data_IF_909402550626
#
_entry.id   IF_909402550626
#
_cell.length_a   1.000
_cell.length_b   1.000
_cell.length_c   1.000
_cell.angle_alpha   90.00
_cell.angle_beta   90.00
_cell.angle_gamma   90.00
#
_symmetry.space_group_name_H-M   'P 1'
#
loop_
_entity.id
_entity.type
_entity.pdbx_description
1 polymer ?
#
# COMPACT_ATOMS: atom_id res chain seq x y z
N UNK A 1 2.26 0.58 -0.91
CA UNK A 1 1.60 0.82 -1.42
C UNK A 1 0.85 2.57 -2.01
N UNK A 2 0.49 2.74 -2.94
CA UNK A 2 0.25 4.19 -2.52
C UNK A 2 -1.50 4.13 -2.59
N UNK A 3 -1.97 5.13 -1.91
CA UNK A 3 -2.98 5.85 -1.80
C UNK A 3 -3.94 7.13 -2.64
N UNK A 4 -4.82 7.28 -2.70
CA UNK A 4 -5.46 8.43 -3.28
C UNK A 4 -6.48 8.44 -2.49
N UNK A 5 -7.12 9.73 -1.85
CA UNK A 5 -8.13 9.72 -1.60
C UNK A 5 -8.94 11.14 -2.27
N UNK A 6 -10.16 10.60 -3.01
CA UNK A 6 -10.63 11.65 -3.39
C UNK A 6 -11.03 12.76 -2.38
N UNK A 7 -11.75 14.04 -2.97
CA UNK A 7 -12.59 14.92 -2.35
C UNK A 7 -13.66 14.42 -1.80
N UNK A 8 -14.29 14.61 -0.20
CA UNK A 8 -15.51 13.63 0.05
C UNK A 8 -16.17 13.29 -1.06
N UNK A 9 -16.76 12.39 -1.29
CA UNK A 9 -17.90 12.00 -2.37
C UNK A 9 -18.65 11.65 -1.88
N UNK A 10 -19.71 12.77 -1.67
CA UNK A 10 -20.97 11.96 -1.20
C UNK A 10 -21.56 11.21 -1.23
N UNK A 11 -22.58 11.08 0.01
CA UNK A 11 -22.81 9.50 -0.09
C UNK A 11 -23.49 8.50 -0.66
N UNK A 12 -23.67 9.29 -1.38
CA UNK A 12 -24.59 8.22 -2.17
C UNK A 12 -23.76 8.02 -3.85
N UNK A 13 -22.60 8.04 -3.56
CA UNK A 13 -21.38 7.49 -5.27
C UNK A 13 -20.48 6.44 -4.75
N UNK A 14 -21.00 5.34 -4.07
CA UNK A 14 -20.98 4.37 -3.79
C UNK A 14 -21.17 3.17 -5.45
N UNK A 15 -20.37 2.54 -5.40
CA UNK A 15 -20.32 1.84 -7.03
C UNK A 15 -21.39 0.38 -7.08
N UNK A 16 -22.26 0.40 -6.80
CA UNK A 16 -23.74 -0.29 -6.64
C UNK A 16 -24.47 0.26 -7.70
N UNK A 17 -24.60 0.19 -9.10
CA UNK A 17 -26.04 -0.03 -10.35
C UNK A 17 -25.42 0.25 -11.35
N UNK A 18 -24.24 0.53 -11.84
CA UNK A 18 -23.75 0.97 -13.29
C UNK A 18 -23.36 0.11 -14.39
N UNK A 19 -23.91 -1.21 -14.02
CA UNK A 19 -23.98 -2.89 -14.92
C UNK A 19 -25.20 -3.27 -14.91
N UNK A 20 -26.69 -2.83 -15.64
CA UNK A 20 -27.66 -4.08 -16.48
C UNK A 20 -28.41 -2.98 -16.92
N UNK A 21 -28.12 -3.39 -18.22
CA UNK A 21 -29.30 -2.70 -19.54
C UNK A 21 -30.06 -3.25 -20.13
N UNK A 22 -29.85 -4.80 -19.84
CA UNK A 22 -30.07 -5.48 -21.35
C UNK A 22 -31.08 -6.91 -20.43
N UNK A 23 -31.83 -6.78 -19.86
CA UNK A 23 -32.88 -8.10 -19.75
C UNK A 23 -34.13 -7.43 -18.83
N UNK A 24 -35.52 -7.93 -19.22
CA UNK A 24 -36.48 -7.88 -19.03
C UNK A 24 -37.37 -8.76 -17.69
N UNK A 25 -37.59 -8.32 -16.55
CA UNK A 25 -38.32 -8.28 -15.43
C UNK A 25 -38.57 -7.94 -14.23
N UNK A 26 -39.75 -8.03 -14.14
CA UNK A 26 -40.91 -6.60 -12.79
C UNK A 26 -40.25 -7.37 -11.71
N UNK A 27 -39.65 -6.85 -10.95
CA UNK A 27 -39.75 -6.32 -9.08
C UNK A 27 -39.95 -4.74 -8.74
N UNK A 28 -40.52 -4.46 -7.73
CA UNK A 28 -41.08 -3.99 -6.47
C UNK A 28 -39.61 -2.46 -6.47
N UNK A 29 -40.20 -1.48 -6.93
CA UNK A 29 -39.41 -0.22 -6.81
C UNK A 29 -39.08 0.14 -5.21
N UNK A 30 -38.31 0.86 -4.42
CA UNK A 30 -37.24 1.58 -3.84
C UNK A 30 -36.99 2.49 -4.61
N UNK A 31 -37.73 3.67 -4.01
CA UNK A 31 -37.31 4.75 -5.15
C UNK A 31 -36.13 5.24 -4.39
N UNK A 32 -34.81 4.75 -4.47
CA UNK A 32 -33.98 5.96 -4.38
C UNK A 32 -33.71 6.92 -5.45
N UNK A 33 -33.94 8.25 -5.13
CA UNK A 33 -33.67 9.55 -6.24
C UNK A 33 -32.53 9.02 -7.04
N UNK A 34 -32.66 8.97 -8.70
CA UNK A 34 -31.20 9.19 -8.98
C UNK A 34 -30.53 10.06 -8.78
N UNK A 35 -28.74 9.38 -8.86
CA UNK A 35 -28.30 10.74 -8.49
C UNK A 35 -27.99 11.46 -9.70
N UNK A 36 -28.38 12.81 -9.56
CA UNK A 36 -27.86 13.32 -10.84
C UNK A 36 -26.14 13.85 -10.57
N UNK A 37 -25.57 13.24 -11.58
CA UNK A 37 -23.91 13.72 -11.90
C UNK A 37 -23.88 15.24 -12.17
N UNK A 38 -23.07 15.61 -11.20
CA UNK A 38 -22.68 17.21 -11.70
C UNK A 38 -22.06 16.87 -13.31
N UNK A 39 -22.62 18.03 -14.29
CA UNK A 39 -22.28 17.93 -15.61
C UNK A 39 -20.50 17.55 -15.87
N UNK A 40 -19.78 18.12 -14.80
CA UNK A 40 -18.08 17.88 -15.01
C UNK A 40 -17.90 16.08 -15.01
N UNK A 41 -18.72 15.47 -14.05
CA UNK A 41 -18.75 14.13 -13.84
C UNK A 41 -19.36 13.25 -15.56
N UNK A 42 -20.33 13.82 -15.82
CA UNK A 42 -21.16 13.36 -16.79
C UNK A 42 -20.03 13.42 -18.14
N UNK A 43 -18.84 14.60 -18.28
CA UNK A 43 -18.48 14.95 -19.20
C UNK A 43 -16.85 14.10 -19.23
N UNK A 44 -16.46 13.67 -17.93
CA UNK A 44 -15.23 12.70 -17.93
C UNK A 44 -15.65 11.46 -18.11
N UNK A 45 -16.89 10.97 -17.72
CA UNK A 45 -17.50 9.32 -18.01
C UNK A 45 -17.64 9.31 -19.45
N UNK A 46 -18.36 10.81 -19.99
CA UNK A 46 -18.63 10.71 -21.86
C UNK A 46 -16.85 10.61 -22.67
N UNK A 47 -16.17 11.16 -22.59
CA UNK A 47 -15.25 11.29 -22.84
C UNK A 47 -14.23 10.32 -23.06
N UNK A 48 -14.50 9.20 -22.04
CA UNK A 48 -13.55 7.93 -21.71
C UNK A 48 -12.63 8.20 -21.57
N UNK A 49 -12.50 9.21 -20.36
CA UNK A 49 -11.43 8.97 -19.66
C UNK A 49 -11.35 8.44 -18.09
N UNK A 50 -12.88 7.95 -17.54
CA UNK A 50 -12.87 6.82 -16.33
C UNK A 50 -11.84 5.59 -16.58
N UNK A 51 -12.04 5.40 -17.82
CA UNK A 51 -11.53 4.00 -18.06
C UNK A 51 -9.45 4.53 -18.41
N UNK A 52 -9.59 5.17 -18.35
CA UNK A 52 -7.71 5.98 -18.44
C UNK A 52 -7.32 6.40 -17.19
N UNK A 53 -8.19 6.43 -15.70
CA UNK A 53 -7.56 6.58 -14.59
C UNK A 53 -7.44 5.41 -13.86
N UNK A 54 -5.99 5.74 -13.46
CA UNK A 54 -6.20 4.10 -12.36
C UNK A 54 -7.15 3.36 -11.55
N UNK A 55 -7.09 2.38 -11.46
CA UNK A 55 -7.74 1.19 -10.53
C UNK A 55 -7.40 1.57 -9.32
N UNK A 56 -8.47 2.44 -8.47
CA UNK A 56 -8.54 2.65 -7.08
C UNK A 56 -9.16 1.70 -6.65
N UNK A 57 -8.76 0.99 -5.86
CA UNK A 57 -9.91 -0.18 -4.53
C UNK A 57 -10.68 0.93 -3.69
N UNK A 58 -11.50 0.34 -2.95
CA UNK A 58 -12.39 1.32 -1.48
C UNK A 58 -11.71 1.62 -0.40
N UNK A 59 -10.70 1.22 0.36
CA UNK A 59 -9.53 2.08 0.58
C UNK A 59 -8.84 3.16 0.26
N UNK A 60 -9.23 3.53 -0.82
CA UNK A 60 -8.45 4.93 -1.63
C UNK A 60 -6.84 4.34 -1.55
N UNK A 61 -6.34 3.15 -2.56
CA UNK A 61 -5.33 3.00 -2.51
C UNK A 61 -5.17 2.35 -3.90
N UNK A 62 -4.08 2.37 -4.99
CA UNK A 62 -3.72 2.36 -5.77
C UNK A 62 -2.84 1.27 -5.30
N UNK A 63 -2.67 -0.14 -6.79
CA UNK A 63 -1.72 -1.37 -6.23
C UNK A 63 -1.42 -2.22 -7.08
N UNK A 64 -1.99 -2.15 -8.59
CA UNK A 64 -1.65 -2.63 -9.70
C UNK A 64 -1.05 -1.50 -10.57
N UNK A 65 -0.05 -2.06 -12.17
CA UNK A 65 -0.06 -1.31 -12.49
C UNK A 65 1.70 -0.77 -12.05
N UNK A 66 2.32 -1.71 -11.33
CA UNK A 66 3.35 -1.76 -11.22
C UNK A 66 4.06 -0.19 -10.28
N UNK A 67 2.59 0.81 -9.79
CA UNK A 67 3.08 1.19 -9.29
C UNK A 67 3.66 1.31 -8.05
N UNK A 68 3.61 1.19 -7.07
CA UNK A 68 4.37 0.34 -6.04
C UNK A 68 5.96 0.11 -6.10
N UNK A 69 6.24 0.34 -7.22
CA UNK A 69 7.97 0.29 -7.57
C UNK A 69 8.48 1.21 -8.70
N UNK A 70 8.03 2.36 -9.04
CA UNK A 70 8.38 3.12 -9.70
C UNK A 70 9.43 4.32 -8.65
N UNK A 71 10.43 4.52 -9.86
CA UNK A 71 11.57 5.07 -9.34
C UNK A 71 11.54 6.30 -8.00
N UNK A 72 10.25 7.45 -8.69
CA UNK A 72 9.77 7.67 -7.90
C UNK A 72 9.67 7.36 -6.14
N UNK A 73 8.73 6.45 -6.12
CA UNK A 73 8.42 5.91 -5.10
C UNK A 73 9.46 5.09 -4.16
N UNK A 74 10.50 5.18 -5.21
CA UNK A 74 11.90 4.54 -4.33
C UNK A 74 12.39 5.80 -3.27
N UNK A 75 12.82 6.53 -4.54
CA UNK A 75 13.35 8.17 -4.16
C UNK A 75 12.68 8.23 -2.73
N UNK A 76 11.17 8.50 -2.43
CA UNK A 76 10.56 9.06 -1.56
C UNK A 76 11.13 7.54 -0.71
N UNK A 77 10.70 6.35 -0.34
CA UNK A 77 11.12 5.67 0.63
C UNK A 77 13.12 5.76 1.19
N UNK A 78 13.87 6.21 0.58
CA UNK A 78 14.69 6.51 0.95
C UNK A 78 15.31 8.06 1.08
N UNK A 79 14.28 8.51 1.18
CA UNK A 79 14.33 10.16 1.85
C UNK A 79 15.19 10.20 3.20
N UNK A 80 16.33 11.03 2.85
CA UNK A 80 17.36 10.44 4.39
C UNK A 80 16.39 11.47 5.40
N UNK A 81 15.92 12.64 4.91
CA UNK A 81 15.02 12.56 6.55
C UNK A 81 14.25 12.43 7.20
N UNK A 82 13.46 11.07 6.46
CA UNK A 82 12.29 10.26 6.64
C UNK A 82 13.06 9.14 7.55
N UNK A 83 14.16 8.50 6.97
CA UNK A 83 14.65 7.43 7.00
C UNK A 83 15.84 7.51 8.65
N UNK A 84 16.08 8.39 8.45
CA UNK A 84 16.81 9.08 10.13
C UNK A 84 15.66 9.37 10.77
N UNK A 85 14.97 9.79 10.91
CA UNK A 85 13.86 9.92 12.18
C UNK A 85 13.42 8.52 12.49
N UNK A 86 13.21 7.92 11.66
CA UNK A 86 12.85 6.51 11.92
C UNK A 86 14.32 5.56 12.46
N UNK A 87 15.33 5.76 11.77
CA UNK A 87 16.41 5.27 12.50
C UNK A 87 17.02 6.04 13.96
N UNK A 88 16.32 6.77 14.22
CA UNK A 88 16.07 7.63 15.85
C UNK A 88 15.11 6.75 16.39
N UNK A 89 13.96 6.65 16.16
CA UNK A 89 12.96 6.43 17.23
C UNK A 89 12.66 4.76 17.13
N UNK A 90 13.76 4.55 16.33
CA UNK A 90 14.35 2.43 16.51
C UNK A 90 15.14 2.03 16.85
N UNK A 91 16.33 2.89 17.13
CA UNK A 91 17.57 2.63 17.57
C UNK A 91 18.16 1.70 16.28
N UNK A 92 17.93 1.72 15.40
CA UNK A 92 18.29 0.81 14.58
C UNK A 92 18.59 1.96 12.69
N UNK A 93 19.70 1.04 11.78
CA UNK A 93 20.08 1.74 10.98
C UNK A 93 19.00 0.52 9.83
N UNK A 94 18.39 -0.67 9.95
CA UNK A 94 18.25 -1.44 8.84
C UNK A 94 16.80 -1.45 9.10
N UNK A 95 16.68 -0.55 8.02
CA UNK A 95 14.64 -0.13 7.90
C UNK A 95 14.00 -0.18 6.48
N UNK A 96 12.65 0.21 6.64
CA UNK A 96 11.71 -0.16 4.95
C UNK A 96 10.57 1.16 4.98
N UNK A 97 10.25 2.19 5.08
CA UNK A 97 9.24 2.57 5.09
C UNK A 97 8.33 4.10 4.40
N UNK A 98 7.24 4.39 5.07
CA UNK A 98 6.77 6.20 4.75
C UNK A 98 7.34 7.16 4.22
N UNK A 99 6.65 7.74 3.58
CA UNK A 99 6.49 9.56 3.39
C UNK A 99 5.17 9.75 2.90
N UNK A 100 4.57 10.97 3.45
CA UNK A 100 3.30 11.64 2.65
C UNK A 100 4.06 12.69 1.99
N UNK A 101 3.64 13.25 0.40
CA UNK A 101 4.36 14.56 -0.10
C UNK A 101 3.70 15.78 -0.49
N UNK A 102 2.42 15.88 -0.26
CA UNK A 102 1.85 16.90 -0.21
C UNK A 102 1.60 17.68 1.55
N UNK A 103 1.36 19.28 1.07
CA UNK A 103 0.86 19.94 2.42
C UNK A 103 -0.33 19.70 3.11
N UNK A 104 -0.57 19.35 3.93
CA UNK A 104 -1.89 19.62 4.51
C UNK A 104 -2.46 20.83 5.06
N UNK A 105 -3.59 21.22 4.70
CA UNK A 105 -3.74 22.26 5.85
C UNK A 105 -4.90 21.73 6.84
N UNK A 106 -5.95 22.44 7.84
CA UNK A 106 -6.55 21.72 8.40
C UNK A 106 -8.07 21.28 7.86
N UNK A 107 -8.39 22.06 6.78
CA UNK A 107 -9.34 21.37 6.11
C UNK A 107 -9.39 20.19 5.07
N UNK A 108 -8.14 20.00 4.55
CA UNK A 108 -7.46 19.16 3.47
C UNK A 108 -7.60 17.90 4.53
N UNK A 109 -7.91 17.65 5.33
CA UNK A 109 -8.07 16.20 6.12
C UNK A 109 -6.73 15.56 6.56
N UNK A 110 -6.76 14.15 6.00
CA UNK A 110 -6.01 13.31 5.95
C UNK A 110 -5.67 12.94 7.45
N UNK A 111 -4.58 12.12 7.90
CA UNK A 111 -4.23 11.40 9.38
C UNK A 111 -4.64 12.16 10.38
N UNK A 112 -5.42 12.72 11.34
CA UNK A 112 -4.97 12.76 12.76
C UNK A 112 -4.36 12.00 13.81
N UNK A 113 -3.32 12.52 14.41
CA UNK A 113 -2.73 11.37 15.32
C UNK A 113 -2.96 12.56 16.83
N UNK A 114 -3.43 11.22 17.66
CA UNK A 114 -3.69 11.47 19.04
C UNK A 114 -2.22 11.56 20.16
N UNK A 115 -1.56 13.22 19.66
CA UNK A 115 -0.63 13.28 20.50
C UNK A 115 -0.47 12.80 21.96
N UNK A 116 1.17 12.12 22.13
CA UNK A 116 0.85 11.80 23.30
C UNK A 116 0.22 9.99 23.57
N UNK A 117 -0.76 9.67 23.07
CA UNK A 117 -1.59 8.27 23.48
C UNK A 117 -0.40 7.44 23.56
N UNK A 118 0.34 7.17 23.19
CA UNK A 118 1.66 6.38 23.09
C UNK A 118 2.18 5.78 24.55
N UNK A 119 1.82 6.76 25.44
CA UNK A 119 1.74 7.01 26.91
C UNK A 119 0.97 5.96 27.54
N UNK A 120 -0.08 5.83 26.60
CA UNK A 120 -1.54 4.96 27.55
C UNK A 120 -1.56 3.45 26.53
N UNK A 121 -0.59 3.59 25.71
CA UNK A 121 -0.43 2.17 24.95
C UNK A 121 -0.59 1.05 25.57
N UNK A 122 0.69 0.85 27.12
CA UNK A 122 0.73 0.00 27.83
C UNK A 122 -0.69 -1.04 28.75
N UNK A 123 -0.90 0.38 29.35
CA UNK A 123 -2.45 0.18 29.71
C UNK A 123 -3.06 -0.55 28.63
N UNK A 124 -3.87 0.18 27.31
CA UNK A 124 -4.45 -0.75 26.88
C UNK A 124 -3.80 -1.62 26.46
N UNK A 125 -2.23 -2.21 26.44
CA UNK A 125 -1.98 -4.04 25.79
C UNK A 125 -2.69 -4.55 27.37
N UNK A 126 -2.52 -4.14 28.20
CA UNK A 126 -3.12 -4.62 29.69
C UNK A 126 -4.57 -4.70 29.63
N UNK A 127 -5.71 -3.69 29.51
CA UNK A 127 -6.93 -3.54 29.60
C UNK A 127 -7.55 -4.43 28.48
N UNK A 128 -6.86 -4.69 27.12
CA UNK A 128 -7.05 -5.34 26.38
C UNK A 128 -6.38 -7.09 26.00
N UNK A 129 -5.29 -7.31 27.04
CA UNK A 129 -4.80 -8.66 27.07
C UNK A 129 -5.47 -9.85 26.83
N UNK A 130 -6.98 -9.57 27.24
CA UNK A 130 -7.79 -10.95 26.73
C UNK A 130 -8.45 -11.17 25.30
N UNK A 131 -8.36 -10.50 23.85
CA UNK A 131 -8.63 -10.58 22.91
C UNK A 131 -7.45 -11.28 22.40
N UNK A 132 -7.86 -11.67 20.82
CA UNK A 132 -6.83 -12.54 20.20
C UNK A 132 -5.96 -12.02 19.36
N UNK A 133 -4.41 -11.73 19.97
CA UNK A 133 -3.26 -11.37 19.08
C UNK A 133 -3.41 -11.26 18.03
N UNK A 134 -4.09 -9.88 17.55
CA UNK A 134 -3.61 -9.87 15.94
C UNK A 134 -2.20 -9.58 15.77
N UNK A 135 -1.49 -10.81 14.58
CA UNK A 135 -0.13 -10.00 14.39
C UNK A 135 0.38 -8.73 14.03
N UNK A 136 -0.52 -8.40 14.08
CA UNK A 136 -0.09 -6.28 13.92
C UNK A 136 0.48 -5.56 15.25
N UNK A 137 0.19 -5.96 16.45
CA UNK A 137 0.62 -5.86 17.42
C UNK A 137 2.09 -6.25 17.71
N UNK A 138 2.96 -5.96 16.93
CA UNK A 138 4.23 -5.46 17.78
C UNK A 138 4.43 -4.58 18.85
N UNK A 139 5.22 -4.14 18.97
CA UNK A 139 5.08 -3.24 20.39
C UNK A 139 4.91 -1.86 19.84
N UNK A 140 5.41 -1.33 18.72
CA UNK A 140 6.18 -0.10 17.84
C UNK A 140 5.50 0.93 17.29
N UNK A 141 3.91 0.51 16.62
CA UNK A 141 3.22 1.65 16.66
C UNK A 141 2.25 2.34 17.02
N UNK A 142 2.31 2.57 18.57
CA UNK A 142 1.47 3.05 19.62
C UNK A 142 0.44 3.96 19.77
N UNK A 143 0.64 5.04 18.61
CA UNK A 143 -0.09 6.81 18.32
C UNK A 143 -1.39 6.38 17.68
N UNK A 144 -2.38 6.43 18.17
CA UNK A 144 -3.94 6.51 18.20
C UNK A 144 -3.68 7.36 16.78
N UNK A 145 -4.40 7.17 15.94
CA UNK A 145 -4.98 8.04 14.81
C UNK A 145 -6.30 7.28 13.60
N UNK A 146 -6.34 8.15 13.25
CA UNK A 146 -7.89 8.22 12.61
C UNK A 146 -7.54 9.06 11.31
N UNK A 147 -8.50 8.68 10.01
CA UNK A 147 -8.33 9.69 8.58
C UNK A 147 -9.92 10.47 8.73
N UNK A 148 -9.48 11.93 8.30
CA UNK A 148 -10.20 13.00 8.42
C UNK A 148 -10.61 12.70 6.61
N UNK A 149 -11.81 13.10 5.99
CA UNK A 149 -12.17 13.28 4.76
C UNK A 149 -11.69 14.64 4.63
N UNK A 150 -11.67 14.79 3.15
CA UNK A 150 -11.34 16.66 2.78
C UNK A 150 -12.57 17.28 3.19
N UNK A 151 -12.76 18.37 3.14
CA UNK A 151 -13.65 19.17 2.80
C UNK A 151 -13.35 20.08 1.66
N UNK A 152 -12.30 19.97 1.31
CA UNK A 152 -11.63 20.31 0.16
C UNK A 152 -11.37 19.45 -1.36
N UNK A 153 -11.60 20.49 -2.72
CA UNK A 153 -11.68 19.53 -4.06
C UNK A 153 -10.36 19.52 -4.24
N UNK A 154 -9.46 19.45 -4.00
CA UNK A 154 -8.30 19.12 -3.90
C UNK A 154 -7.60 17.51 -3.94
N UNK A 155 -6.98 16.64 -4.81
CA UNK A 155 -7.04 15.21 -4.43
C UNK A 155 -5.81 15.10 -3.87
N UNK A 156 -5.83 14.06 -2.79
CA UNK A 156 -4.88 14.04 -2.02
C UNK A 156 -4.12 12.67 -2.33
N UNK A 157 -2.74 12.94 -2.15
CA UNK A 157 -1.61 11.70 -2.53
C UNK A 157 -0.73 11.47 -1.54
N UNK A 158 -0.89 10.05 -1.21
CA UNK A 158 0.40 9.31 -0.12
C UNK A 158 1.36 8.65 -0.25
N UNK A 159 2.29 8.31 -0.04
CA UNK A 159 2.78 6.77 0.17
C UNK A 159 2.81 6.00 0.84
N UNK A 160 2.17 5.04 1.08
CA UNK A 160 1.99 3.83 2.31
C UNK A 160 2.98 2.72 2.44
N UNK A 161 4.09 3.09 3.34
CA UNK A 161 5.50 2.40 3.12
C UNK A 161 5.89 2.44 4.66
N UNK A 162 5.76 1.24 5.10
CA UNK A 162 6.19 1.12 6.67
C UNK A 162 7.39 0.43 7.62
N UNK A 163 8.20 1.39 8.28
CA UNK A 163 9.73 0.75 8.64
C UNK A 163 9.58 -0.04 9.99
N UNK A 164 10.27 -0.81 10.20
CA UNK A 164 10.65 -1.95 10.75
C UNK A 164 12.51 -2.45 10.98
N UNK A 165 12.91 -2.84 12.28
CA UNK A 165 14.44 -3.30 12.40
C UNK A 165 14.52 -4.65 11.17
N UNK A 166 15.31 -4.98 10.30
CA UNK A 166 15.63 -6.00 9.99
C UNK A 166 15.66 -7.24 10.81
N UNK A 167 16.44 -6.93 11.79
CA UNK A 167 16.62 -7.92 12.79
C UNK A 167 15.27 -8.41 13.09
N UNK A 168 13.74 -7.86 13.23
CA UNK A 168 12.40 -8.52 13.44
C UNK A 168 11.89 -9.21 12.08
N UNK A 169 12.87 -9.43 11.06
CA UNK A 169 12.30 -10.29 9.70
C UNK A 169 12.81 -11.44 9.97
N UNK A 170 12.23 -12.42 9.28
CA UNK A 170 12.72 -13.86 9.17
C UNK A 170 13.22 -13.76 7.57
N UNK A 171 13.87 -14.48 7.47
CA UNK A 171 14.10 -15.11 6.31
C UNK A 171 14.00 -15.53 5.21
N UNK A 172 12.88 -16.35 5.23
CA UNK A 172 11.44 -16.40 4.73
C UNK A 172 10.88 -15.06 4.49
N UNK A 173 10.46 -14.05 5.26
CA UNK A 173 9.99 -13.40 4.46
C UNK A 173 10.55 -12.03 3.80
N UNK A 174 11.90 -12.17 3.95
CA UNK A 174 13.06 -11.33 3.17
C UNK A 174 13.38 -11.93 1.91
N UNK A 175 13.21 -13.35 1.85
CA UNK A 175 13.55 -14.12 0.46
C UNK A 175 12.18 -13.90 -0.08
N UNK A 176 10.73 -13.42 0.36
CA UNK A 176 9.28 -13.05 -0.49
C UNK A 176 9.37 -11.81 -0.32
N UNK A 177 9.93 -10.61 0.16
CA UNK A 177 10.26 -9.36 -0.12
C UNK A 177 10.80 -9.61 -1.29
N UNK A 178 12.31 -9.78 -1.43
CA UNK A 178 13.17 -10.31 -2.78
C UNK A 178 12.15 -10.44 -3.43
N UNK A 179 11.09 -11.90 -4.07
CA UNK A 179 10.28 -11.99 -5.00
C UNK A 179 9.43 -10.97 -5.34
N UNK A 180 9.01 -10.28 -4.76
CA UNK A 180 7.89 -9.10 -4.57
C UNK A 180 8.62 -7.79 -5.22
N UNK A 181 10.02 -7.76 -4.93
CA UNK A 181 10.69 -6.40 -5.73
C UNK A 181 11.08 -6.88 -7.29
N UNK A 182 11.86 -8.49 -7.22
CA UNK A 182 12.19 -8.77 -8.69
C UNK A 182 10.96 -8.78 -9.74
N UNK A 183 9.98 -9.44 -9.17
CA UNK A 183 8.72 -9.36 -9.57
C UNK A 183 7.69 -8.17 -9.69
N UNK A 184 8.59 -6.94 -9.48
CA UNK A 184 7.56 -5.27 -9.20
C UNK A 184 6.63 -5.34 -8.96
N UNK A 185 5.50 -5.98 -7.94
CA UNK A 185 4.15 -6.05 -7.32
C UNK A 185 4.31 -5.31 -5.76
N UNK A 186 3.48 -4.59 -6.20
CA UNK A 186 2.82 -3.78 -4.29
C UNK A 186 2.83 -4.78 -3.68
N UNK A 187 3.71 -5.04 -2.23
CA UNK A 187 3.61 -5.80 -1.00
C UNK A 187 2.40 -4.96 -0.29
N UNK A 188 1.48 -5.28 0.82
CA UNK A 188 0.45 -4.91 1.33
C UNK A 188 1.64 -4.21 2.46
N UNK A 189 1.22 -3.14 3.57
CA UNK A 189 1.93 -2.11 4.16
C UNK A 189 2.69 -2.52 5.37
N UNK A 190 3.18 -4.30 5.34
CA UNK A 190 4.00 -5.08 6.25
C UNK A 190 5.42 -4.82 5.84
N UNK A 191 6.29 -4.09 6.52
CA UNK A 191 7.90 -4.16 5.97
C UNK A 191 7.84 -5.26 5.72
N UNK A 192 8.08 -6.80 5.81
CA UNK A 192 7.94 -7.90 6.13
C UNK A 192 7.61 -8.35 4.70
N UNK A 193 6.92 -7.55 4.32
CA UNK A 193 6.13 -8.76 3.04
C UNK A 193 5.25 -9.65 3.08
N UNK A 194 4.41 -9.62 4.54
CA UNK A 194 3.47 -10.82 4.89
C UNK A 194 2.47 -11.34 3.69
N UNK A 195 2.23 -10.51 2.78
CA UNK A 195 1.05 -10.42 1.87
C UNK A 195 1.63 -9.56 0.20
N UNK A 196 2.00 -10.48 -0.58
CA UNK A 196 2.34 -10.18 -2.12
C UNK A 196 0.96 -9.68 -3.00
N UNK A 197 0.98 -8.50 -3.45
CA UNK A 197 -0.12 -8.31 -4.54
C UNK A 197 0.13 -9.00 -6.07
N UNK A 198 -0.47 -8.58 -6.64
CA UNK A 198 -0.28 -8.52 -8.39
C UNK A 198 -0.85 -6.98 -9.08
N UNK A 199 0.13 -7.08 -10.24
CA UNK A 199 0.36 -5.61 -11.27
C UNK A 199 -1.11 -5.77 -11.62
N UNK A 200 -1.60 -6.81 -11.92
CA UNK A 200 -3.10 -7.36 -13.17
C UNK A 200 -4.16 -6.64 -11.77
N UNK A 201 -4.99 -5.21 -12.71
CA UNK A 201 -5.86 -4.78 -12.15
C UNK A 201 -7.12 -5.11 -13.18
N UNK A 202 -8.19 -5.34 -12.06
CA UNK A 202 -9.93 -5.71 -13.09
C UNK A 202 -10.95 -4.51 -13.13
N UNK A 203 -11.38 -4.73 -14.45
CA UNK A 203 -12.46 -3.75 -14.36
C UNK A 203 -13.50 -5.05 -14.73
N UNK A 204 -14.91 -4.91 -14.39
CA UNK A 204 -15.57 -5.96 -14.25
C UNK A 204 -15.27 -7.32 -14.72
N UNK A 205 -14.76 -7.59 -13.80
CA UNK A 205 -13.59 -9.25 -14.14
C UNK A 205 -12.85 -9.20 -15.09
N UNK A 206 -12.20 -8.43 -16.42
CA UNK A 206 -12.06 -8.52 -17.48
C UNK A 206 -10.59 -8.04 -16.83
N UNK A 207 -9.48 -8.05 -17.49
CA UNK A 207 -8.19 -7.64 -17.40
C UNK A 207 -7.97 -6.13 -17.78
N UNK A 208 -7.61 -5.28 -17.34
CA UNK A 208 -7.67 -3.98 -17.45
C UNK A 208 -6.66 -3.83 -18.75
N UNK A 209 -7.11 -3.28 -19.87
CA UNK A 209 -6.15 -2.98 -21.03
C UNK A 209 -5.01 -1.85 -20.72
N UNK A 210 -4.79 -1.29 -19.78
CA UNK A 210 -4.02 -0.25 -19.16
C UNK A 210 -2.70 -0.54 -18.39
N UNK A 211 -3.20 -2.21 -18.36
CA UNK A 211 -2.36 -3.20 -17.08
C UNK A 211 -0.70 -3.27 -18.01
N UNK A 212 0.17 -3.31 -16.48
CA UNK A 212 1.45 -3.09 -16.85
C UNK A 212 1.80 -3.45 -16.13
N UNK A 213 3.24 -4.93 -15.98
CA UNK A 213 3.73 -5.88 -15.11
C UNK A 213 4.79 -4.87 -14.22
N UNK A 214 5.77 -3.89 -15.00
CA UNK A 214 6.38 -3.48 -14.63
C UNK A 214 6.27 -1.67 -14.58
N UNK A 215 7.08 -0.82 -13.56
CA UNK A 215 6.72 0.45 -13.88
C UNK A 215 7.14 0.96 -14.78
N UNK A 216 6.97 2.34 -15.00
CA UNK A 216 7.52 2.88 -16.35
C UNK A 216 8.71 3.64 -16.32
N UNK A 217 9.32 3.76 -14.85
CA UNK A 217 10.46 4.51 -14.96
C UNK A 217 11.19 3.50 -13.65
N UNK A 218 12.38 2.63 -14.36
CA UNK A 218 12.70 1.16 -13.21
C UNK A 218 13.72 1.95 -12.09
N UNK A 219 13.48 1.77 -10.93
CA UNK A 219 14.12 2.43 -9.38
C UNK A 219 15.73 2.07 -9.59
N UNK A 220 15.81 3.53 -9.61
CA UNK A 220 18.09 3.60 -9.23
C UNK A 220 18.10 4.00 -7.97
N UNK A 221 18.79 2.27 -7.56
CA UNK A 221 18.48 2.35 -6.07
C UNK A 221 20.06 3.17 -5.62
N UNK A 222 19.92 3.86 -4.86
CA UNK A 222 21.72 3.79 -3.80
C UNK A 222 21.89 2.78 -3.38
N UNK A 223 23.01 2.68 -2.29
CA UNK A 223 23.07 1.74 -1.36
C UNK A 223 22.21 1.92 -0.02
N UNK A 224 21.69 2.80 0.50
CA UNK A 224 20.62 2.73 1.36
C UNK A 224 19.69 2.38 1.24
N UNK A 225 18.62 2.78 0.00
CA UNK A 225 17.49 2.42 -1.31
C UNK A 225 17.67 1.19 -1.23
N UNK A 226 18.80 0.13 -1.80
CA UNK A 226 18.87 -1.28 -1.48
C UNK A 226 18.91 -1.79 -0.46
N UNK A 227 19.29 -1.04 0.76
CA UNK A 227 19.40 -1.48 2.03
C UNK A 227 18.11 -1.66 2.25
N UNK A 228 17.29 -0.96 2.34
CA UNK A 228 15.74 -0.76 2.56
C UNK A 228 15.26 -1.85 1.71
N UNK A 229 15.46 -2.47 0.95
CA UNK A 229 14.85 -3.79 0.12
C UNK A 229 15.03 -4.98 0.94
N UNK A 230 15.37 -5.10 1.58
CA UNK A 230 16.08 -6.43 3.26
C UNK A 230 17.15 -7.40 1.92
N UNK A 231 16.94 -7.36 0.67
CA UNK A 231 18.16 -8.19 -0.03
C UNK A 231 19.47 -8.66 0.86
N UNK A 232 19.86 -7.59 1.17
CA UNK A 232 21.80 -7.38 1.03
C UNK A 232 21.87 -8.24 2.75
N UNK A 233 20.85 -8.92 3.32
CA UNK A 233 20.52 -9.45 4.54
C UNK A 233 19.80 -10.97 4.60
N UNK A 234 19.74 -11.58 3.16
CA UNK A 234 19.35 -12.89 3.37
C UNK A 234 20.45 -13.35 3.33
N UNK A 235 20.42 -14.30 4.11
CA UNK A 235 21.26 -15.75 4.52
C UNK A 235 22.25 -16.07 2.95
N UNK A 236 23.05 -16.58 2.10
CA UNK A 236 23.35 -17.28 2.00
C UNK A 236 22.35 -18.86 1.97
N UNK A 237 21.71 -19.55 1.26
CA UNK A 237 21.49 -20.54 1.17
C UNK A 237 22.72 -21.78 1.34
N UNK A 238 23.19 -22.06 3.10
CA UNK A 238 24.01 -23.15 2.98
C UNK A 238 23.49 -24.21 2.52
N UNK A 239 22.23 -24.77 2.72
CA UNK A 239 21.83 -25.82 2.40
C UNK A 239 21.77 -26.36 1.27
N UNK A 240 21.79 -25.12 0.26
CA UNK A 240 21.44 -25.32 -1.17
C UNK A 240 22.56 -25.40 -2.38
N UNK A 241 23.90 -24.93 -1.09
CA UNK A 241 25.27 -25.28 -1.55
C UNK A 241 25.56 -25.93 -1.43
N UNK A 242 24.93 -26.78 -0.16
CA UNK A 242 25.68 -28.29 0.40
C UNK A 242 24.87 -29.96 -0.33
N UNK A 243 23.41 -29.17 -0.77
CA UNK A 243 22.84 -29.89 -2.06
C UNK A 243 23.31 -29.96 -3.32
N UNK A 244 23.77 -29.08 -3.73
CA UNK A 244 24.57 -28.61 -5.13
C UNK A 244 25.83 -28.90 -4.79
N UNK A 245 26.69 -29.16 -4.26
CA UNK A 245 28.01 -30.13 -3.61
C UNK A 245 28.06 -31.23 -3.61
N UNK A 246 26.96 -32.13 -2.72
CA UNK A 246 26.33 -33.10 -2.59
C UNK A 246 26.04 -33.58 -4.20
N UNK A 247 25.24 -33.27 -4.85
CA UNK A 247 24.92 -33.38 -6.15
C UNK A 247 26.38 -33.35 -6.86
N UNK A 248 27.21 -32.83 -7.06
CA UNK A 248 28.56 -32.60 -8.11
C UNK A 248 29.14 -33.70 -7.50
N UNK A 249 29.30 -34.29 -5.89
CA UNK A 249 29.90 -34.96 -5.80
C UNK A 249 29.37 -36.49 -6.21
N UNK A 250 27.87 -36.39 -6.37
CA UNK A 250 27.46 -37.95 -6.58
C UNK A 250 27.56 -38.12 -8.44
N UNK A 251 28.14 -37.00 -9.28
CA UNK A 251 28.38 -36.77 -10.31
C UNK A 251 30.12 -37.21 -10.60
N UNK A 252 30.86 -37.67 -9.89
CA UNK A 252 32.44 -38.09 -9.99
C UNK A 252 32.62 -39.54 -9.68
#
# INVERSE_FOLDING_TARGET
MLSVQNPATPPHLKAESALNASASASASTSTSTPVELEQWHQDLLRDGYADKLPLISEKGMCMHYGVAHEDWVWKIRSEPGVVGAFETFLDDKDLIGLVNLLPNGPKDGGLIVCKGSHNLSTQFHDEMAWEEKIPAWTNECRTAHYNLSSETDQPRFCVYTCYMPVKDASQADLMRKRDAFERRVGTTHWPNARHTGSNVAKRDGQDDPHNRDRPVEEPQLDERAFKLTGIPYIKADEEQQQQQQQQQQQQQ
#
